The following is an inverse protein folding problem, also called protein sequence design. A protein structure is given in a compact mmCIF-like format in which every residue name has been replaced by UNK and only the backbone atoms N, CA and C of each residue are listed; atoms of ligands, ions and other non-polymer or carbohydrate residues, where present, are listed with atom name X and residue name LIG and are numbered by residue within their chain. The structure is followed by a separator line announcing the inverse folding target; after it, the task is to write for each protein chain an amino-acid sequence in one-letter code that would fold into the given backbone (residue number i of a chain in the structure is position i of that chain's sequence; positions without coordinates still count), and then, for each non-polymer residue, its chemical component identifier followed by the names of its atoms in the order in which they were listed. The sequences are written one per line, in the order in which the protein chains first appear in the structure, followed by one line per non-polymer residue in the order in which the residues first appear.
data_IF_448415025195
#
_entry.id   IF_448415025195
#
_cell.length_a   1.000
_cell.length_b   1.000
_cell.length_c   1.000
_cell.angle_alpha   90.00
_cell.angle_beta   90.00
_cell.angle_gamma   90.00
#
_symmetry.space_group_name_H-M   'P 1'
#
loop_
_entity.id
_entity.type
_entity.pdbx_description
1 polymer ?
#
# COMPACT_ATOMS: atom_id res chain seq x y z
N UNK A 1 -9.74 -13.00 12.73
CA UNK A 1 -10.66 -12.29 13.47
C UNK A 1 -9.92 -11.04 12.84
N UNK A 2 -9.66 -10.50 11.53
CA UNK A 2 -8.74 -9.06 11.28
C UNK A 2 -9.71 -8.39 12.01
N UNK A 3 -8.79 -7.50 12.87
CA UNK A 3 -9.34 -6.39 13.91
C UNK A 3 -9.70 -5.29 13.00
N UNK A 4 -10.74 -5.16 13.58
CA UNK A 4 -11.47 -3.67 12.66
C UNK A 4 -10.67 -2.59 13.32
N UNK A 5 -9.73 -2.27 12.82
CA UNK A 5 -8.96 -1.01 13.10
C UNK A 5 -9.54 0.78 12.62
N UNK A 6 -9.45 1.45 13.29
CA UNK A 6 -9.95 2.42 12.76
C UNK A 6 -9.52 2.96 11.55
N UNK A 7 -10.11 3.68 9.83
CA UNK A 7 -9.93 3.96 9.11
C UNK A 7 -8.17 4.79 8.82
N UNK A 8 -8.72 5.86 10.26
CA UNK A 8 -7.29 6.89 10.46
C UNK A 8 -5.95 5.64 10.44
N UNK A 9 -6.22 4.63 10.70
CA UNK A 9 -5.14 3.96 11.57
C UNK A 9 -4.79 3.28 10.32
N UNK A 10 -5.40 3.08 9.33
CA UNK A 10 -5.52 2.14 8.36
C UNK A 10 -4.80 3.08 7.29
N UNK A 11 -5.32 4.50 7.04
CA UNK A 11 -4.46 5.55 6.19
C UNK A 11 -2.67 5.76 6.81
N UNK A 12 -2.91 5.37 8.04
CA UNK A 12 -1.55 5.76 8.41
C UNK A 12 -0.36 4.47 7.83
N UNK A 13 -0.93 3.08 8.15
CA UNK A 13 -0.51 2.18 8.06
C UNK A 13 -0.12 1.96 5.93
N UNK A 14 -1.26 1.92 5.67
CA UNK A 14 -0.85 2.37 3.69
C UNK A 14 0.32 3.69 3.54
N UNK A 15 0.28 4.60 4.39
CA UNK A 15 1.38 5.60 4.18
C UNK A 15 2.64 4.83 4.44
N UNK A 16 2.63 4.51 5.01
CA UNK A 16 4.40 3.42 5.01
C UNK A 16 4.37 2.39 4.47
N UNK A 17 3.22 1.63 3.66
CA UNK A 17 3.67 0.76 2.46
C UNK A 17 4.49 1.61 1.01
N UNK A 18 5.03 0.97 1.02
CA UNK A 18 5.02 1.18 -1.29
C UNK A 18 3.74 1.05 -1.60
N UNK A 19 3.72 1.41 -3.10
CA UNK A 19 2.12 1.64 -3.94
C UNK A 19 1.94 0.13 -4.24
N UNK A 20 2.90 -0.74 -4.62
CA UNK A 20 2.60 -1.96 -4.62
C UNK A 20 1.99 -3.11 -3.66
N UNK A 21 2.77 -2.92 -2.37
CA UNK A 21 2.49 -3.22 -1.45
C UNK A 21 1.00 -2.86 -0.41
N UNK A 22 0.50 -1.71 -0.89
CA UNK A 22 -1.36 -1.01 -0.91
C UNK A 22 -1.66 -1.82 -1.92
N UNK A 23 -1.43 -2.07 -2.80
CA UNK A 23 -2.44 -2.52 -3.80
C UNK A 23 -2.65 -4.25 -3.08
N UNK A 24 -1.85 -5.04 -2.63
CA UNK A 24 -2.15 -6.30 -2.12
C UNK A 24 -3.15 -6.22 -1.00
N UNK A 25 -2.38 -5.78 0.64
CA UNK A 25 -2.83 -4.62 1.88
C UNK A 25 -4.39 -4.42 1.22
N UNK A 26 -4.67 -3.90 0.25
CA UNK A 26 -6.34 -3.38 0.25
C UNK A 26 -7.45 -5.19 -0.41
N UNK A 27 -6.53 -6.18 -0.51
CA UNK A 27 -7.13 -7.47 -1.02
C UNK A 27 -7.56 -8.19 0.04
N UNK A 28 -7.00 -7.78 1.44
CA UNK A 28 -7.19 -8.44 2.94
C UNK A 28 -8.51 -8.38 3.76
N UNK A 29 -9.42 -7.49 2.95
CA UNK A 29 -10.59 -7.93 3.94
C UNK A 29 -10.88 -6.31 3.13
N UNK A 30 -12.48 -6.17 3.18
CA UNK A 30 -13.42 -5.11 2.86
C UNK A 30 -13.22 -3.58 3.71
N UNK A 31 -12.94 -4.03 4.92
CA UNK A 31 -12.19 -2.64 5.44
C UNK A 31 -10.68 -1.83 4.97
N UNK A 32 -9.83 -2.48 4.35
CA UNK A 32 -8.86 -2.32 3.88
C UNK A 32 -8.83 -1.95 2.41
N UNK A 33 -9.62 -2.62 1.67
CA UNK A 33 -9.97 -1.89 0.33
C UNK A 33 -10.95 -0.76 0.59
N UNK A 34 -11.87 0.21 1.14
CA UNK A 34 -12.64 1.02 1.81
C UNK A 34 -11.33 1.86 1.60
N UNK A 35 -10.50 1.70 2.85
CA UNK A 35 -9.46 2.68 3.02
C UNK A 35 -8.56 3.18 1.65
N UNK A 36 -8.24 2.20 0.85
CA UNK A 36 -7.28 2.08 -0.28
C UNK A 36 -8.05 3.13 -1.40
N UNK A 37 -9.12 2.83 -1.30
CA UNK A 37 -10.24 3.88 -2.25
C UNK A 37 -10.45 5.36 -1.47
N UNK A 38 -9.87 5.61 -0.33
CA UNK A 38 -9.78 7.20 -0.02
C UNK A 38 -9.17 8.20 -0.68
N UNK A 39 -9.70 9.04 -0.66
CA UNK A 39 -8.57 10.23 -1.99
C UNK A 39 -7.59 10.81 -0.49
N UNK A 40 -7.76 10.51 0.92
CA UNK A 40 -7.06 11.11 1.85
C UNK A 40 -5.91 10.42 1.58
N UNK A 41 -5.48 9.48 1.26
CA UNK A 41 -4.44 8.36 0.94
C UNK A 41 -3.63 8.79 0.02
N UNK A 42 -4.05 8.85 -0.77
CA UNK A 42 -3.12 9.93 -2.01
C UNK A 42 -3.04 11.01 -2.39
N UNK A 43 -3.42 12.04 -1.44
CA UNK A 43 -3.00 13.67 -1.34
C UNK A 43 -1.51 13.40 -0.52
N UNK A 44 -1.19 12.59 -0.04
CA UNK A 44 0.47 13.17 0.66
C UNK A 44 1.23 12.56 -0.18
N UNK A 45 2.07 13.25 -1.18
CA UNK A 45 2.99 13.36 -1.94
C UNK A 45 4.06 12.86 -2.07
N UNK A 46 3.99 11.54 -1.33
CA UNK A 46 4.81 10.60 -1.25
C UNK A 46 4.80 9.92 -2.13
N UNK A 47 4.15 9.89 -3.22
CA UNK A 47 3.42 8.83 -4.80
C UNK A 47 5.04 9.12 -5.60
N UNK A 48 5.87 10.42 -5.64
CA UNK A 48 6.46 10.68 -6.36
C UNK A 48 8.48 10.38 -6.26
N UNK A 49 8.98 9.24 -6.67
CA UNK A 49 9.70 8.60 -7.22
C UNK A 49 10.69 7.82 -6.72
N UNK A 50 10.75 7.65 -5.10
CA UNK A 50 11.49 6.50 -4.41
C UNK A 50 11.30 4.98 -4.11
N UNK A 51 9.79 5.21 -3.81
CA UNK A 51 9.15 3.80 -4.06
C UNK A 51 8.35 3.33 -5.03
N UNK A 52 8.67 3.82 -6.03
CA UNK A 52 8.57 3.49 -7.52
C UNK A 52 9.87 2.63 -7.77
N UNK A 53 10.60 3.10 -7.55
CA UNK A 53 12.21 2.47 -7.79
C UNK A 53 12.21 1.20 -7.16
N UNK A 54 12.07 1.22 -5.40
CA UNK A 54 12.19 0.18 -4.58
C UNK A 54 11.35 -0.73 -4.74
N UNK A 55 9.86 -0.35 -5.14
CA UNK A 55 9.15 -1.77 -6.14
C UNK A 55 9.56 -2.44 -7.28
N UNK A 56 9.72 -1.08 -8.37
CA UNK A 56 10.75 -1.97 -9.54
C UNK A 56 11.84 -3.20 -8.95
N UNK A 57 12.73 -2.64 -8.24
CA UNK A 57 13.70 -3.37 -7.72
C UNK A 57 13.03 -4.66 -7.17
N UNK A 58 12.63 -4.67 -6.02
CA UNK A 58 11.50 -5.86 -5.28
C UNK A 58 11.27 -6.70 -6.09
N UNK A 59 10.25 -6.47 -7.23
CA UNK A 59 9.74 -7.43 -8.49
C UNK A 59 10.72 -7.92 -8.89
N UNK A 60 11.91 -7.05 -9.51
CA UNK A 60 13.43 -7.50 -10.56
C UNK A 60 13.31 -8.85 -9.69
N UNK A 61 13.61 -8.78 -8.47
CA UNK A 61 14.61 -9.39 -7.80
C UNK A 61 13.56 -10.89 -7.54
N UNK A 62 12.35 -11.19 -6.91
CA UNK A 62 11.63 -11.46 -7.14
C UNK A 62 11.14 -12.22 -8.60
N UNK A 63 11.50 -11.88 -9.55
CA UNK A 63 11.17 -12.96 -10.75
C UNK A 63 12.55 -12.72 -11.79
N UNK A 64 13.74 -12.49 -11.35
CA UNK A 64 14.99 -12.61 -11.55
C UNK A 64 15.84 -14.15 -11.49
N UNK A 65 15.33 -14.80 -10.18
CA UNK A 65 15.87 -15.73 -9.73
C UNK A 65 14.92 -17.11 -10.24
N UNK A 66 15.26 -17.00 -11.70
CA UNK A 66 14.90 -17.95 -12.59
C UNK A 66 15.84 -18.77 -13.52
#
# INVERSE_FOLDING_TARGET
LVLQLPEEILLQIFQYLPLLDRAFASQVCRGWNQTFHMPELWRSGQLLSEDARADLHRTTLLHGAA
#
